data_IF_574495229753
#
_entry.id   IF_574495229753
#
_cell.length_a   1.000
_cell.length_b   1.000
_cell.length_c   1.000
_cell.angle_alpha   90.00
_cell.angle_beta   90.00
_cell.angle_gamma   90.00
#
_symmetry.space_group_name_H-M   'P 1'
#
loop_
_entity.id
_entity.type
_entity.pdbx_description
1 polymer ?
#
# COMPACT_ATOMS: atom_id res chain seq x y z
N UNK A 1 -11.55 23.15 2.82
CA UNK A 1 -12.98 22.59 2.56
C UNK A 1 -12.11 21.25 1.53
N UNK A 2 -11.21 21.60 0.60
CA UNK A 2 -10.33 20.35 0.47
C UNK A 2 -9.45 19.64 1.01
N UNK A 3 -8.80 20.24 2.22
CA UNK A 3 -7.70 19.35 3.04
C UNK A 3 -9.27 18.53 4.04
N UNK A 4 -10.48 18.82 4.27
CA UNK A 4 -10.94 17.92 5.37
C UNK A 4 -11.68 17.17 4.19
N UNK A 5 -11.72 17.23 2.83
CA UNK A 5 -12.52 16.28 1.31
C UNK A 5 -11.08 14.75 1.38
N UNK A 6 -10.04 15.34 1.97
CA UNK A 6 -8.62 14.74 1.84
C UNK A 6 -8.80 13.70 2.94
N UNK A 7 -8.77 13.99 4.05
CA UNK A 7 -8.78 13.24 5.46
C UNK A 7 -10.06 12.27 5.49
N UNK A 8 -11.49 12.33 5.23
CA UNK A 8 -12.42 11.70 4.98
C UNK A 8 -11.99 10.62 4.03
N UNK A 9 -11.42 11.14 3.00
CA UNK A 9 -10.73 10.04 1.98
C UNK A 9 -9.86 9.16 2.92
N UNK A 10 -8.32 9.86 2.99
CA UNK A 10 -7.84 8.89 3.71
C UNK A 10 -7.76 7.97 5.39
N UNK A 11 -9.14 8.61 5.20
CA UNK A 11 -9.50 8.13 6.96
C UNK A 11 -10.73 6.47 6.22
N UNK A 12 -11.31 6.76 5.24
CA UNK A 12 -12.06 5.88 4.41
C UNK A 12 -11.06 4.56 4.46
N UNK A 13 -9.85 4.75 2.99
CA UNK A 13 -9.15 4.02 2.80
C UNK A 13 -8.24 3.33 3.96
N UNK A 14 -7.84 3.93 4.66
CA UNK A 14 -7.07 3.33 6.31
C UNK A 14 -8.64 2.39 6.82
N UNK A 15 -9.39 2.82 7.04
CA UNK A 15 -10.43 1.99 7.32
C UNK A 15 -10.45 0.60 6.82
N UNK A 16 -10.82 0.97 5.12
CA UNK A 16 -10.75 -0.62 4.15
C UNK A 16 -9.68 -1.24 4.34
N UNK A 17 -8.37 -1.15 5.06
CA UNK A 17 -7.41 -2.18 5.39
C UNK A 17 -7.83 -2.91 6.57
N UNK A 18 -8.62 -2.76 7.02
CA UNK A 18 -8.89 -3.81 8.38
C UNK A 18 -10.13 -4.60 7.96
N UNK A 19 -10.34 -4.74 6.80
CA UNK A 19 -11.56 -5.67 6.32
C UNK A 19 -10.72 -6.58 5.44
N UNK A 20 -11.11 -7.84 5.93
CA UNK A 20 -11.24 -9.18 4.98
C UNK A 20 -11.23 -8.60 3.43
N UNK A 21 -11.09 -9.39 2.66
CA UNK A 21 -10.89 -9.11 1.03
C UNK A 21 -12.06 -9.14 0.61
N UNK A 22 -12.64 -10.01 0.91
CA UNK A 22 -14.50 -10.01 0.53
C UNK A 22 -15.44 -9.26 1.06
N UNK A 23 -15.14 -8.96 1.85
CA UNK A 23 -16.09 -7.77 3.08
C UNK A 23 -15.46 -6.18 2.41
N UNK A 24 -14.19 -6.43 2.00
CA UNK A 24 -13.51 -4.94 1.60
C UNK A 24 -14.48 -4.58 -0.39
N UNK A 25 -14.29 -5.77 -0.65
CA UNK A 25 -14.87 -5.86 -2.23
C UNK A 25 -16.34 -5.44 -2.12
N UNK A 26 -17.04 -6.48 -1.50
CA UNK A 26 -18.25 -6.06 -1.38
C UNK A 26 -18.96 -4.60 -0.84
N UNK A 27 -18.10 -4.32 -0.31
CA UNK A 27 -18.16 -2.60 0.83
C UNK A 27 -18.39 -1.65 -0.54
N UNK A 28 -17.17 -1.61 -1.24
CA UNK A 28 -16.72 -0.73 -2.54
C UNK A 28 -17.88 -1.09 -3.97
N UNK A 29 -18.08 -2.48 -3.66
CA UNK A 29 -18.92 -2.61 -5.04
C UNK A 29 -20.30 -1.79 -4.86
N UNK A 30 -21.31 -2.41 -2.93
CA UNK A 30 -22.35 -1.82 -2.82
C UNK A 30 -22.40 -0.61 -2.67
N UNK A 31 -21.63 0.06 -1.77
CA UNK A 31 -21.33 1.62 -1.19
C UNK A 31 -20.74 2.69 -2.21
N UNK A 32 -19.67 2.39 -2.72
CA UNK A 32 -19.18 3.41 -3.52
C UNK A 32 -19.51 3.32 -5.29
N UNK A 33 -19.52 1.97 -5.92
CA UNK A 33 -20.09 1.80 -7.47
C UNK A 33 -21.80 1.66 -7.56
N UNK A 34 -22.47 1.79 -6.22
CA UNK A 34 -23.73 1.06 -6.32
C UNK A 34 -24.20 0.30 -7.12
N UNK A 35 -23.59 -1.06 -7.19
CA UNK A 35 -24.15 -1.84 -8.20
C UNK A 35 -25.05 -2.78 -7.24
N UNK A 36 -26.21 -3.41 -7.71
CA UNK A 36 -27.38 -4.51 -7.19
C UNK A 36 -26.52 -5.41 -6.59
N UNK A 37 -27.32 -5.79 -5.34
CA UNK A 37 -26.38 -6.82 -4.46
C UNK A 37 -26.49 -8.18 -5.63
N UNK A 38 -27.67 -8.77 -6.18
CA UNK A 38 -27.52 -9.67 -7.40
C UNK A 38 -26.69 -9.33 -8.74
N UNK A 39 -26.01 -8.38 -8.83
CA UNK A 39 -24.75 -8.05 -9.90
C UNK A 39 -23.53 -8.60 -8.96
N UNK A 40 -23.36 -7.98 -7.94
CA UNK A 40 -22.40 -8.37 -6.86
C UNK A 40 -22.46 -9.85 -6.22
N UNK A 41 -23.66 -10.50 -6.05
CA UNK A 41 -23.87 -11.67 -5.89
C UNK A 41 -22.87 -13.11 -7.28
N UNK A 42 -23.39 -12.33 -8.56
CA UNK A 42 -22.95 -13.12 -9.60
C UNK A 42 -21.40 -12.66 -10.13
N UNK A 43 -20.86 -11.45 -9.91
CA UNK A 43 -19.39 -11.49 -9.43
C UNK A 43 -18.61 -12.48 -8.67
N UNK A 44 -19.11 -12.13 -7.88
CA UNK A 44 -18.63 -12.71 -6.42
C UNK A 44 -18.54 -14.36 -6.11
N UNK A 45 -19.36 -15.39 -7.08
CA UNK A 45 -19.97 -16.32 -7.56
C UNK A 45 -20.36 -17.15 -5.64
N UNK A 46 -21.48 -15.99 -5.30
CA UNK A 46 -22.13 -15.98 -4.09
C UNK A 46 -23.79 -15.97 -4.23
N UNK A 47 -24.33 -15.73 -3.12
CA UNK A 47 -25.96 -15.67 -2.85
C UNK A 47 -25.89 -14.08 -2.40
N UNK A 48 -26.95 -13.53 -2.88
CA UNK A 48 -27.35 -12.13 -2.48
C UNK A 48 -27.80 -11.86 -0.94
N UNK A 49 -28.39 -13.24 -0.09
CA UNK A 49 -27.75 -13.45 1.13
C UNK A 49 -26.32 -12.97 1.48
N UNK A 50 -25.47 -13.55 1.19
CA UNK A 50 -23.97 -13.61 1.36
C UNK A 50 -23.79 -12.26 1.52
N UNK A 51 -23.77 -11.51 0.24
CA UNK A 51 -23.34 -10.30 -0.44
C UNK A 51 -23.80 -9.39 0.99
N UNK A 52 -25.68 -9.10 1.29
CA UNK A 52 -25.91 -8.50 2.44
C UNK A 52 -25.36 -8.21 3.63
N UNK A 53 -24.95 -9.67 4.05
CA UNK A 53 -24.17 -10.02 5.44
C UNK A 53 -22.85 -10.23 5.23
N UNK A 54 -22.23 -9.89 4.31
CA UNK A 54 -20.94 -9.54 3.90
C UNK A 54 -21.04 -7.72 4.14
N UNK A 55 -21.53 -7.21 3.54
CA UNK A 55 -22.32 -6.11 3.59
C UNK A 55 -22.12 -5.07 5.19
N UNK A 56 -23.04 -5.88 5.62
CA UNK A 56 -23.13 -5.38 7.25
C UNK A 56 -22.14 -6.01 8.26
N UNK A 57 -21.05 -6.85 7.76
CA UNK A 57 -20.09 -6.87 9.22
C UNK A 57 -18.97 -6.23 8.42
N UNK A 58 -18.67 -5.58 7.30
CA UNK A 58 -18.16 -4.47 6.84
C UNK A 58 -18.30 -3.21 7.26
N UNK A 59 -19.46 -3.39 7.33
CA UNK A 59 -20.08 -1.72 8.15
C UNK A 59 -19.82 -1.37 9.35
N UNK A 60 -19.89 -2.65 10.22
CA UNK A 60 -20.16 -2.92 11.81
C UNK A 60 -17.84 -2.77 11.81
N UNK A 61 -17.57 -3.54 11.34
CA UNK A 61 -16.15 -3.26 11.42
C UNK A 61 -15.46 -2.06 11.30
N UNK A 62 -16.14 -1.17 10.30
CA UNK A 62 -15.47 0.31 9.92
C UNK A 62 -16.00 1.17 11.36
N UNK A 63 -17.29 0.72 11.60
CA UNK A 63 -17.85 1.49 12.49
C UNK A 63 -16.50 1.50 13.88
N UNK A 64 -16.37 0.04 14.11
CA UNK A 64 -15.43 -0.04 15.15
C UNK A 64 -13.93 0.26 15.10
N UNK A 65 -13.66 0.85 13.87
CA UNK A 65 -12.01 1.36 13.59
C UNK A 65 -12.43 2.15 13.06
N UNK A 66 -13.37 3.10 13.21
CA UNK A 66 -13.23 4.77 12.90
C UNK A 66 -11.90 5.65 12.84
N UNK A 67 -11.72 5.70 12.28
CA UNK A 67 -10.23 6.03 12.38
C UNK A 67 -10.49 7.95 12.34
N UNK A 68 -10.38 8.99 13.67
CA UNK A 68 -10.75 9.81 13.38
C UNK A 68 -10.05 11.02 12.30
N UNK A 69 -10.86 11.87 12.06
CA UNK A 69 -9.42 12.65 10.67
C UNK A 69 -8.85 13.20 10.97
N UNK A 70 -8.63 13.10 12.66
CA UNK A 70 -7.33 14.00 13.39
C UNK A 70 -6.57 12.78 14.13
N UNK A 71 -6.33 11.62 13.58
CA UNK A 71 -5.72 10.69 14.66
C UNK A 71 -4.30 11.08 13.46
N UNK A 72 -3.47 11.66 14.10
CA UNK A 72 -1.95 12.11 13.59
C UNK A 72 -1.21 10.69 13.45
N UNK A 73 -0.53 10.56 12.39
CA UNK A 73 0.32 9.05 12.29
C UNK A 73 1.08 8.95 13.94
N UNK A 74 1.08 7.79 14.50
CA UNK A 74 1.59 7.73 15.31
C UNK A 74 3.09 7.33 14.78
N UNK A 75 4.41 8.08 15.72
CA UNK A 75 5.53 8.17 15.53
C UNK A 75 6.09 7.26 15.43
N UNK A 76 7.14 6.60 14.34
CA UNK A 76 7.84 5.73 14.22
C UNK A 76 8.56 5.44 15.61
N UNK A 77 8.25 3.87 16.22
CA UNK A 77 9.10 3.68 17.51
C UNK A 77 10.67 3.39 16.94
N UNK A 78 11.18 3.01 17.66
CA UNK A 78 12.85 2.82 17.80
C UNK A 78 13.15 1.93 16.39
N UNK A 79 12.48 0.75 16.74
CA UNK A 79 12.77 -0.49 16.17
C UNK A 79 12.39 -0.29 14.49
N UNK A 80 10.98 0.51 14.60
CA UNK A 80 10.74 0.68 12.95
C UNK A 80 11.65 1.72 12.37
N UNK A 81 11.88 2.54 12.62
CA UNK A 81 13.14 3.73 12.26
C UNK A 81 14.12 3.03 12.18
N UNK A 82 14.65 2.11 12.85
CA UNK A 82 16.08 1.34 12.49
C UNK A 82 15.79 0.52 10.91
N UNK A 83 14.49 -0.31 11.28
CA UNK A 83 14.55 -1.11 10.15
C UNK A 83 14.16 -0.30 8.83
N UNK A 84 13.49 1.07 9.02
CA UNK A 84 13.31 1.82 7.75
C UNK A 84 15.11 2.20 7.12
N UNK A 85 15.73 2.76 8.02
CA UNK A 85 16.96 3.17 7.92
C UNK A 85 18.20 2.10 7.35
N UNK A 86 17.86 0.90 7.46
CA UNK A 86 18.08 -0.18 7.08
C UNK A 86 17.93 -0.43 5.41
N UNK A 87 16.60 -0.47 5.21
CA UNK A 87 15.76 -0.93 3.78
C UNK A 87 16.42 0.40 3.16
N UNK A 88 16.76 1.50 3.63
CA UNK A 88 16.89 2.68 2.95
C UNK A 88 18.74 2.39 2.57
N UNK A 89 19.40 2.33 3.66
CA UNK A 89 21.16 1.78 3.05
C UNK A 89 20.98 1.19 2.32
N UNK A 90 20.17 -0.39 2.31
CA UNK A 90 20.39 -1.54 1.39
C UNK A 90 20.02 -0.89 -0.25
N UNK A 91 18.81 -0.14 -0.33
CA UNK A 91 18.23 -0.34 -1.24
C UNK A 91 19.35 1.13 -2.31
N UNK A 92 19.69 1.98 -1.38
CA UNK A 92 20.40 3.07 -1.96
C UNK A 92 21.83 2.65 -2.53
N UNK A 93 22.65 1.68 -1.54
CA UNK A 93 23.41 1.13 -2.31
C UNK A 93 23.33 -0.02 -3.63
N UNK A 94 22.20 -0.32 -3.81
CA UNK A 94 21.48 -1.89 -4.48
C UNK A 94 22.05 -3.07 -3.88
N UNK A 95 22.46 -3.23 -2.73
CA UNK A 95 23.21 -4.51 -1.89
C UNK A 95 21.40 -5.35 -2.30
N UNK A 96 21.39 -6.29 -2.89
CA UNK A 96 20.40 -6.91 -3.00
C UNK A 96 20.23 -8.05 -1.45
N UNK A 97 21.16 -8.58 -1.38
CA UNK A 97 21.63 -9.39 -0.36
C UNK A 97 20.93 -8.43 1.13
N UNK A 98 21.51 -7.05 1.49
CA UNK A 98 20.83 -6.40 2.55
C UNK A 98 19.58 -6.43 2.38
N UNK A 99 18.83 -5.84 1.39
CA UNK A 99 17.58 -5.57 1.03
C UNK A 99 16.70 -6.60 0.88
N UNK A 100 16.93 -8.09 1.05
CA UNK A 100 16.29 -9.35 1.25
C UNK A 100 16.22 -9.45 2.57
N UNK A 101 17.29 -9.31 3.17
CA UNK A 101 17.45 -9.45 4.49
C UNK A 101 16.35 -8.71 5.79
N UNK A 102 16.04 -7.49 5.37
CA UNK A 102 14.85 -6.84 5.81
C UNK A 102 13.71 -7.05 5.38
N UNK A 103 13.56 -8.15 4.40
CA UNK A 103 11.71 -8.22 3.88
C UNK A 103 11.79 -9.50 4.59
N UNK A 104 10.26 -9.93 5.30
CA UNK A 104 9.81 -10.67 5.55
C UNK A 104 9.84 -12.11 4.49
N UNK A 105 9.78 -13.20 4.84
CA UNK A 105 9.71 -14.49 4.01
C UNK A 105 9.11 -14.49 3.08
N UNK A 106 7.36 -14.02 3.12
CA UNK A 106 6.19 -13.88 2.55
C UNK A 106 5.83 -12.00 2.08
N UNK A 107 7.06 -11.79 1.62
CA UNK A 107 7.30 -10.40 1.35
C UNK A 107 6.73 -10.32 -0.11
N UNK A 108 5.96 -9.42 -0.52
CA UNK A 108 5.24 -9.02 -1.44
C UNK A 108 5.32 -7.50 -2.55
N UNK A 109 6.24 -7.50 -3.60
CA UNK A 109 5.68 -6.17 -4.80
C UNK A 109 5.04 -6.37 -4.99
N UNK A 110 4.36 -5.21 -5.29
CA UNK A 110 3.32 -4.94 -6.46
C UNK A 110 3.70 -3.29 -7.01
N UNK A 111 3.43 -2.88 -8.27
CA UNK A 111 3.84 -1.66 -8.56
C UNK A 111 2.37 -1.45 -9.31
N UNK A 112 1.72 -1.07 -9.30
CA UNK A 112 0.19 -0.11 -9.69
C UNK A 112 0.60 1.10 -10.68
N UNK A 113 -0.22 1.31 -11.62
CA UNK A 113 -0.77 0.66 -12.21
C UNK A 113 -0.23 -0.69 -13.21
N UNK A 114 0.76 -1.09 -12.88
CA UNK A 114 1.50 -2.29 -13.71
C UNK A 114 1.00 -3.79 -13.18
N UNK A 115 0.77 -4.68 -13.88
CA UNK A 115 0.49 -6.13 -13.67
C UNK A 115 2.04 -6.71 -13.35
N UNK A 116 2.83 -6.14 -12.38
CA UNK A 116 3.31 -6.45 -11.89
C UNK A 116 2.91 -7.40 -10.42
N UNK A 117 3.31 -8.47 -9.78
CA UNK A 117 3.30 -8.73 -8.64
C UNK A 117 4.33 -10.06 -8.35
N UNK A 118 5.89 -9.60 -7.40
CA UNK A 118 6.56 -10.28 -6.83
C UNK A 118 6.18 -10.89 -5.44
N UNK A 119 6.59 -12.24 -5.71
CA UNK A 119 5.98 -12.99 -4.41
C UNK A 119 7.33 -13.73 -3.51
N UNK A 120 8.58 -13.67 -3.77
CA UNK A 120 9.42 -14.26 -3.42
C UNK A 120 10.77 -13.50 -3.73
N UNK A 121 11.59 -13.79 -2.64
CA UNK A 121 12.77 -12.57 -2.63
C UNK A 121 13.75 -12.76 -3.85
N UNK A 122 13.52 -14.23 -4.51
CA UNK A 122 14.22 -14.31 -5.67
C UNK A 122 13.75 -13.98 -6.82
N UNK A 123 12.24 -13.58 -6.70
CA UNK A 123 11.41 -12.96 -8.02
C UNK A 123 11.48 -11.25 -7.59
N UNK A 124 11.83 -10.75 -6.51
CA UNK A 124 12.30 -9.74 -6.09
C UNK A 124 13.52 -9.24 -6.50
N UNK A 125 14.65 -9.92 -6.66
CA UNK A 125 16.11 -9.92 -6.78
C UNK A 125 16.35 -10.20 -7.76
N UNK A 126 15.44 -10.68 -9.09
CA UNK A 126 15.64 -11.16 -10.19
C UNK A 126 15.28 -9.93 -10.79
N UNK A 127 13.95 -9.32 -10.62
CA UNK A 127 13.23 -7.88 -11.29
C UNK A 127 14.23 -6.80 -10.99
N UNK A 128 15.29 -6.65 -9.51
CA UNK A 128 15.77 -5.87 -9.26
C UNK A 128 16.95 -5.75 -10.47
N UNK A 129 17.51 -6.98 -10.49
CA UNK A 129 18.76 -7.10 -11.47
C UNK A 129 18.25 -6.76 -12.81
N UNK A 130 17.40 -7.01 -13.11
CA UNK A 130 16.63 -7.44 -14.47
C UNK A 130 16.41 -6.01 -14.87
N UNK A 131 14.77 -5.84 -15.02
CA UNK A 131 14.01 -4.46 -15.35
C UNK A 131 14.22 -3.45 -14.84
N UNK A 132 14.29 -4.06 -13.17
CA UNK A 132 14.24 -2.62 -11.80
C UNK A 132 15.51 -2.01 -11.91
N UNK A 133 16.67 -2.87 -12.43
CA UNK A 133 18.16 -1.89 -12.59
C UNK A 133 18.12 -0.23 -12.71
N UNK A 134 17.17 -0.09 -13.52
CA UNK A 134 16.88 1.47 -13.10
C UNK A 134 16.83 2.31 -12.53
N UNK A 135 15.99 1.47 -11.49
CA UNK A 135 16.31 2.16 -9.91
C UNK A 135 17.34 2.36 -9.18
N UNK A 136 18.92 1.64 -9.82
CA UNK A 136 19.93 1.71 -9.49
C UNK A 136 20.39 3.46 -9.00
N UNK A 137 20.91 3.55 -7.96
CA UNK A 137 21.94 5.03 -7.54
C UNK A 137 20.70 5.83 -7.20
N UNK A 138 19.61 5.44 -7.03
CA UNK A 138 18.43 6.25 -6.39
C UNK A 138 17.88 6.73 -5.14
N UNK A 139 17.75 7.94 -4.34
CA UNK A 139 17.59 8.28 -3.57
C UNK A 139 16.29 8.45 -2.97
N UNK A 140 16.33 7.84 -1.72
CA UNK A 140 14.68 7.28 -1.00
C UNK A 140 14.87 8.56 0.11
N UNK A 141 13.78 9.17 0.02
CA UNK A 141 13.40 10.45 1.22
C UNK A 141 11.71 10.01 2.10
N UNK A 142 12.52 9.79 3.30
CA UNK A 142 11.18 9.03 3.71
C UNK A 142 9.55 10.02 3.90
N UNK A 143 9.29 10.12 3.81
CA UNK A 143 7.73 10.94 3.58
C UNK A 143 6.70 9.89 4.64
N UNK A 144 5.53 10.83 4.85
CA UNK A 144 4.27 10.24 5.44
C UNK A 144 3.20 9.85 3.93
N UNK A 145 2.42 8.97 4.04
CA UNK A 145 1.43 8.72 3.02
C UNK A 145 0.29 7.41 3.71
N UNK A 146 -0.96 8.31 3.97
CA UNK A 146 -2.16 7.60 4.08
C UNK A 146 -1.63 7.27 5.88
N UNK A 147 -1.26 7.96 6.45
CA UNK A 147 -0.97 7.53 7.38
C UNK A 147 0.46 6.46 8.04
N UNK A 148 0.87 5.82 7.24
CA UNK A 148 2.28 5.25 7.22
C UNK A 148 3.28 5.43 6.24
N UNK A 149 4.79 5.21 6.88
CA UNK A 149 5.94 5.84 6.23
C UNK A 149 6.32 5.28 5.20
N UNK A 150 6.11 5.91 3.99
CA UNK A 150 6.45 6.09 2.58
C UNK A 150 7.68 6.62 1.75
N UNK A 151 8.42 6.60 0.87
CA UNK A 151 9.53 7.16 0.71
C UNK A 151 8.93 7.84 -0.96
N UNK A 152 9.69 8.72 -1.13
CA UNK A 152 9.48 10.17 -2.43
C UNK A 152 11.00 9.26 -2.56
N UNK A 153 10.81 8.51 -3.97
CA UNK A 153 12.16 8.07 -4.67
C UNK A 153 12.18 9.02 -6.16
N UNK A 154 13.87 9.34 -5.72
CA UNK A 154 14.84 10.46 -6.66
C UNK A 154 15.49 10.02 -7.39
N UNK A 155 16.09 9.92 -9.00
CA UNK A 155 16.91 9.32 -9.23
C UNK A 155 17.77 10.41 -10.11
N UNK A 156 19.34 9.61 -10.15
CA UNK A 156 20.16 10.74 -10.72
C UNK A 156 19.77 11.15 -11.92
N UNK A 157 19.78 12.47 -12.31
CA UNK A 157 19.70 13.30 -13.42
C UNK A 157 21.33 13.28 -14.60
N UNK A 158 20.66 13.21 -15.75
CA UNK A 158 21.54 13.36 -17.17
C UNK A 158 22.37 14.94 -16.43
N UNK A 159 22.05 15.87 -16.59
CA UNK A 159 22.24 17.00 -16.27
C UNK A 159 22.76 17.62 -14.71
N UNK A 160 22.58 16.64 -13.91
CA UNK A 160 23.42 16.83 -12.80
C UNK A 160 22.34 16.52 -11.44
N UNK A 161 22.64 16.10 -10.49
CA UNK A 161 21.61 16.12 -9.30
C UNK A 161 20.69 14.92 -9.97
N UNK A 162 19.37 15.47 -8.76
CA UNK A 162 18.48 14.10 -8.85
C UNK A 162 16.97 14.93 -9.26
N UNK A 163 16.02 14.19 -10.02
CA UNK A 163 15.29 14.26 -10.25
C UNK A 163 13.71 13.22 -9.78
N UNK A 164 12.72 13.77 -9.35
CA UNK A 164 11.86 12.82 -8.93
C UNK A 164 11.01 11.87 -9.55
N UNK A 165 11.31 10.53 -9.38
CA UNK A 165 11.00 9.71 -10.06
C UNK A 165 9.26 9.01 -10.00
N UNK A 166 9.54 8.50 -8.60
CA UNK A 166 7.77 8.24 -8.05
C UNK A 166 7.70 8.95 -6.35
N UNK A 167 6.43 8.82 -6.21
CA UNK A 167 6.09 8.71 -4.91
C UNK A 167 5.39 7.78 -3.72
#
# INVERSE_FOLDING_TARGET
MAELRESIRLAFVATLQHLPPRQRAVLILREVLQWPASEVAELLGTSVASVNSALQRARATMAENEVAPTDEPKPLDDVQRELLARYVDAFERYDMAALTAVLTEDASWSMPPYELWLQTHDDIVTWCQGPGYACEGSKLVLISANGSPAFAQYKPDPDGGYSAWLL
#
